data_IF_949428612454
#
_entry.id   IF_949428612454
#
_cell.length_a   1.000
_cell.length_b   1.000
_cell.length_c   1.000
_cell.angle_alpha   90.00
_cell.angle_beta   90.00
_cell.angle_gamma   90.00
#
_symmetry.space_group_name_H-M   'P 1'
#
loop_
_entity.id
_entity.type
_entity.pdbx_description
1 polymer ?
2 polymer ?
3 polymer ?
#
loop_
_entity_poly.entity_id
_entity_poly.type
_entity_poly.pdbx_seq_one_letter_code
_entity_poly.pdbx_strand_id
1 'polyribonucleotide' 'CCGCCGUUAGUUGCCAGCGGUUCGGCCGGGCACUCUAACGG' ?
2 'polyribonucleotide' 'GACUGCCCGCGAAAGCGGGAGGAAGGA' ?
#
# COMPACT_ATOMS: atom_id res chain seq x y z
CA UNK C 1 14.79 -15.82 16.95
CA UNK C 2 12.39 -13.01 17.57
CA UNK C 3 10.09 -15.41 19.45
CA UNK C 4 6.33 -15.60 19.10
CA UNK C 5 5.02 -12.15 18.23
CA UNK C 6 1.83 -11.41 20.00
CA UNK C 7 0.09 -8.27 18.95
CA UNK C 8 -2.85 -7.04 20.86
CA UNK C 9 -4.84 -4.76 18.89
CA UNK C 10 -5.98 -2.10 20.42
CA UNK C 11 -8.64 -0.44 18.17
CA UNK C 12 -11.40 -1.35 15.79
CA UNK C 13 -12.38 1.48 13.49
CA UNK C 14 -16.08 0.95 12.48
CA UNK C 15 -18.25 2.88 10.01
CA UNK C 16 -18.28 1.75 6.44
CA UNK C 17 -21.07 0.12 4.34
CA UNK C 18 -18.73 -2.09 2.42
CA UNK C 19 -15.35 -3.57 2.49
CA UNK C 20 -12.26 -1.50 2.74
CA UNK C 21 -9.77 -1.69 -0.13
CA UNK C 22 -6.96 0.59 1.04
CA UNK C 23 -5.60 2.82 3.72
CA UNK C 24 -2.67 5.16 4.30
CA UNK C 25 -1.42 7.37 7.13
CA UNK C 26 0.76 9.39 8.01
CA UNK C 27 3.91 10.96 7.67
CA UNK C 28 2.54 13.96 9.51
CA UNK C 29 0.74 11.94 12.12
CA UNK C 30 0.71 8.18 12.81
CA UNK C 31 -2.44 8.82 14.75
CA UNK C 32 -4.11 9.91 11.41
CA UNK C 33 -4.83 7.52 8.55
CA UNK C 34 -7.24 7.36 5.74
CA UNK C 35 -9.14 4.37 4.38
CA UNK C 36 -10.99 3.72 1.12
CA UNK C 37 -14.02 1.53 0.84
CA UNK C 38 -16.75 0.24 -1.40
CA UNK C 39 -19.18 2.15 0.72
CA UNK C 40 -18.05 4.97 -1.47
CA UNK C 41 -16.19 6.90 1.19
CA UNK C 42 -12.68 8.02 2.03
CA UNK C 43 -12.56 8.35 5.85
CA UNK C 44 -9.77 10.04 7.74
CA UNK C 45 -9.55 8.76 11.31
CA UNK C 46 -7.69 9.70 14.48
CA UNK C 47 -6.41 7.30 17.19
CA UNK C 48 -5.35 7.81 20.78
CA UNK C 49 -1.84 6.50 21.20
CA UNK C 50 -2.52 5.41 24.76
CA UNK C 51 -5.65 3.49 23.77
CA UNK C 52 -6.23 2.54 20.23
CA UNK C 53 -9.83 1.48 21.11
CA UNK C 54 -10.65 5.17 21.09
CA UNK C 55 -10.66 7.15 17.87
CA UNK C 56 -12.64 9.74 15.95
CA UNK C 57 -13.50 10.52 12.33
CA UNK C 58 -11.86 13.64 11.00
CA UNK C 59 -13.47 13.43 7.57
CA UNK C 60 -15.79 11.27 5.49
CA UNK C 61 -15.37 12.29 1.85
CA UNK C 62 -18.04 11.29 -0.69
CA UNK C 63 -17.69 11.79 -4.45
CA UNK C 64 -16.59 8.74 -6.23
CA UNK C 65 -19.44 6.75 -7.79
CA UNK C 66 -17.66 3.53 -8.66
CA UNK C 67 -15.46 1.50 -6.30
CA UNK C 68 -12.22 3.10 -5.12
CA UNK C 69 -9.27 0.61 -4.99
CA UNK C 70 -6.51 2.75 -3.48
CA UNK C 71 -5.79 5.78 -1.35
CA UNK C 72 -2.73 7.77 -0.25
CA UNK C 73 -2.04 10.40 2.27
CA UNK C 74 0.30 13.16 1.45
CA UNK C 75 3.42 13.44 3.58
CA UNK C 76 2.54 17.04 4.29
CA UNK C 77 -0.79 15.80 5.48
CA UNK C 78 -1.94 18.46 2.96
CA UNK C 79 -3.84 16.16 0.63
CA UNK C 80 -5.17 12.64 0.21
CA UNK C 81 -5.71 10.92 -3.12
CA UNK C 82 -7.58 7.84 -4.35
CA UNK C 83 -9.09 6.18 -7.37
CA UNK C 84 -10.17 2.96 -8.88
CA UNK C 85 -12.36 2.19 -11.68
CA UNK C 86 -12.39 3.49 -15.13
CA UNK C 87 -9.20 5.51 -14.89
CA UNK C 88 -8.78 8.45 -12.48
CA UNK C 89 -6.56 9.65 -9.59
CA UNK C 90 -8.46 12.28 -7.62
CA UNK C 91 -6.65 14.70 -5.26
CA UNK C 92 -8.48 16.23 -2.31
CA UNK C 93 -7.40 19.29 -0.38
CA UNK C 94 -6.54 17.98 3.01
CA UNK C 95 -7.57 21.00 5.03
CA UNK C 96 -11.06 21.01 3.60
CA UNK C 97 -12.57 18.11 1.66
CA UNK C 98 -12.56 19.84 -1.72
CA UNK C 99 -11.65 17.76 -4.78
CA UNK C 100 -8.66 19.72 -6.06
CA UNK C 101 -7.67 17.69 -9.14
CA UNK C 102 -8.65 14.70 -11.24
CA UNK C 103 -5.75 13.14 -13.07
CA UNK C 104 -7.11 11.55 -16.24
CA UNK C 105 -5.10 9.25 -18.44
CA UNK C 106 -5.17 5.57 -17.39
CA UNK C 107 -7.52 3.29 -19.34
CA UNK C 108 -8.24 1.04 -16.46
CA UNK C 109 -8.63 1.07 -12.79
CA UNK C 110 -5.91 2.89 -10.75
CA UNK C 111 -4.38 0.21 -8.43
CA UNK C 112 -2.06 2.31 -6.32
CA UNK C 113 -0.88 5.90 -5.91
CA UNK C 114 1.79 7.61 -3.76
CA UNK C 115 2.78 11.18 -3.22
CA UNK C 116 6.78 12.23 -3.66
CA UNK C 117 5.75 15.59 -2.19
CA UNK C 118 5.72 15.20 -4.97
CA UNK C 119 6.81 16.54 -8.74
CA UNK C 120 3.59 18.01 -8.89
CA UNK C 121 2.99 14.96 -7.63
CA UNK C 122 2.13 11.61 -7.33
CA UNK C 123 3.04 8.28 -8.98
CA UNK C 124 0.30 5.84 -9.92
CA UNK C 125 0.00 2.25 -11.09
CA UNK C 126 -2.69 0.94 -13.25
CA UNK C 127 -4.31 -1.70 -14.82
CA UNK C 128 -3.55 -0.47 -18.23
CA UNK C 129 -0.02 -1.83 -17.50
CA UNK C 130 1.61 1.56 -16.96
CA UNK C 131 2.80 3.58 -14.03
CA UNK C 132 2.92 7.38 -14.30
CA UNK C 133 4.33 10.46 -12.54
CA UNK C 134 1.85 13.34 -12.47
CA UNK C 135 2.09 17.10 -12.04
CA UNK C 136 -0.37 19.50 -9.90
CA UNK C 137 -1.74 20.80 -13.20
CA UNK C 138 -3.13 17.52 -14.53
CA UNK C 139 -0.32 16.44 -16.72
CA UNK C 140 1.57 13.23 -16.83
CA UNK C 141 5.18 14.27 -16.67
CA UNK C 142 6.00 10.74 -17.52
CA UNK C 143 5.00 7.23 -18.23
CA UNK C 144 6.54 3.94 -17.22
CA UNK C 145 5.56 1.28 -19.67
CA UNK C 146 7.02 -2.17 -19.58
CA UNK C 147 4.59 -4.52 -17.86
CA UNK C 148 2.30 -6.64 -20.02
CA UNK C 149 -0.50 -6.81 -17.47
CA UNK C 150 -1.94 -4.72 -14.66
CA UNK C 151 0.47 -3.12 -12.39
CA UNK C 152 -1.05 -3.81 -8.97
CA UNK C 153 1.23 -1.93 -6.59
CA UNK C 154 4.20 0.46 -6.34
CA UNK C 155 6.57 1.79 -3.69
CA UNK C 156 8.85 4.76 -3.56
CA UNK C 157 12.40 5.04 -2.20
CA UNK C 158 14.73 7.96 -1.59
CA UNK C 159 18.29 7.16 -2.31
CA UNK C 160 21.27 9.11 -1.01
CA UNK C 161 24.46 9.58 -3.01
CA UNK C 162 26.70 12.60 -3.44
CA UNK C 163 25.51 14.23 -6.68
CA UNK C 164 23.37 11.28 -7.77
CA UNK C 165 20.38 11.47 -5.41
CA UNK C 166 17.16 9.92 -6.70
CA UNK C 167 13.64 8.79 -5.94
CA UNK C 168 13.57 5.36 -7.60
CA UNK C 169 10.40 3.28 -7.24
CA UNK C 170 9.42 -0.36 -7.62
CA UNK C 171 6.22 -1.82 -8.99
CA UNK C 172 4.65 -5.20 -8.92
CA UNK C 173 2.42 -6.66 -11.54
CA UNK C 174 -0.07 -9.23 -12.41
CA UNK C 175 2.38 -10.12 -15.13
CA UNK C 176 4.81 -11.67 -12.60
CA UNK C 177 7.25 -8.74 -12.73
CA UNK C 178 8.75 -6.48 -10.12
CA UNK C 179 10.52 -3.57 -11.84
CA UNK C 180 12.81 -0.81 -10.66
CA UNK C 181 12.26 2.58 -12.18
CA UNK C 182 14.22 5.74 -12.35
CA UNK C 183 12.03 8.62 -11.79
CA UNK C 184 14.36 10.98 -13.61
CA UNK C 185 14.67 9.04 -16.87
CA UNK C 186 11.29 7.32 -16.59
CA UNK C 187 12.97 4.08 -17.71
CA UNK C 188 13.31 0.60 -16.27
CA UNK C 189 16.61 -0.24 -14.61
CA UNK C 190 15.89 -3.73 -13.37
CA UNK C 191 13.23 -6.45 -13.58
CA UNK C 192 12.87 -9.05 -10.82
CA UNK C 193 11.35 -12.47 -11.42
CA UNK C 194 10.68 -15.52 -9.25
CA UNK C 195 7.04 -15.42 -8.29
CA UNK C 196 4.64 -17.96 -9.73
CA UNK C 197 1.58 -15.71 -9.92
CA UNK C 198 0.53 -12.07 -9.79
CA UNK C 199 2.36 -9.81 -7.40
CA UNK C 200 -0.41 -7.92 -5.60
CA UNK C 201 1.77 -5.98 -3.16
CA UNK C 202 5.15 -4.49 -2.82
CA UNK C 203 6.83 -2.36 0.46
CA UNK C 204 10.50 -0.71 -0.08
CA UNK C 205 13.05 -0.04 2.47
CA UNK C 206 13.58 3.69 3.29
CA UNK C 207 17.18 3.53 2.04
CA UNK C 208 15.93 1.95 -1.18
CA UNK C 209 18.25 -1.05 -1.20
CA UNK C 210 15.79 -3.88 -1.10
CA UNK C 211 12.09 -4.40 -1.22
CA UNK C 212 9.58 -7.24 -0.58
CA UNK C 213 6.67 -8.55 -2.71
CA UNK C 214 3.57 -10.44 -2.00
CA UNK C 215 1.84 -12.66 -4.55
CA UNK C 216 -1.41 -14.60 -5.41
CA UNK C 217 0.70 -17.73 -4.83
CA UNK C 218 0.64 -16.96 -1.12
CA UNK C 219 4.34 -16.15 -1.15
CA UNK C 220 6.28 -13.15 -0.11
CA UNK C 221 9.79 -12.57 -1.29
CA UNK C 222 12.67 -10.22 -0.62
CA UNK C 223 14.63 -8.97 -3.50
CA UNK C 224 18.06 -7.12 -3.46
CA UNK C 225 17.16 -4.21 -5.53
CA UNK C 226 20.67 -3.43 -6.72
CA UNK C 227 21.39 -6.92 -7.97
CA UNK C 228 17.96 -7.88 -8.87
CA UNK C 229 17.77 -11.18 -7.21
CA UNK C 230 15.77 -12.49 -4.34
CA UNK C 231 17.38 -13.13 -1.00
CA UNK C 232 14.53 -15.11 0.58
CA UNK C 233 10.99 -16.53 0.23
CA UNK C 234 8.41 -16.48 3.06
CA UNK C 235 5.39 -18.81 2.46
CA UNK C 236 1.92 -18.69 4.00
CA UNK C 237 -1.32 -20.58 3.51
CA UNK C 238 -3.34 -18.07 1.46
CA UNK C 239 -2.88 -15.29 -1.05
CA UNK C 240 -1.25 -12.07 -0.27
CA UNK C 241 -2.92 -8.71 -0.72
CA UNK C 242 -0.51 -6.45 1.18
CA UNK C 243 3.04 -6.34 2.68
CA UNK C 244 4.98 -4.01 4.94
CA UNK C 245 8.18 -4.07 6.98
CA UNK C 246 7.83 -3.72 10.69
CA UNK C 247 9.70 -0.86 12.07
CA UNK C 248 12.13 -3.00 13.79
CA UNK C 249 13.54 -3.61 10.27
CA UNK C 250 13.41 -7.36 10.87
CA UNK C 251 9.67 -8.23 10.57
CA UNK C 252 7.71 -8.46 7.40
CA UNK C 253 3.94 -8.32 7.83
CA UNK C 254 1.51 -9.37 5.12
CA UNK C 255 -2.25 -9.50 4.63
CA UNK C 256 -4.00 -12.58 3.22
CA UNK C 257 -7.59 -13.70 2.81
CA UNK C 258 -6.94 -15.73 6.09
CA UNK C 259 -5.43 -12.85 8.18
CA UNK C 260 -2.09 -11.06 8.67
CA UNK C 261 1.02 -13.18 9.12
CA UNK C 262 4.15 -11.64 10.57
CA UNK C 263 7.38 -13.06 9.38
CA UNK C 264 10.92 -12.85 10.61
CA UNK C 265 13.57 -12.61 7.97
CA UNK C 266 16.58 -13.66 9.95
CA UNK C 267 15.11 -16.62 11.76
CA UNK C 268 13.33 -17.38 8.47
CA UNK C 269 9.94 -18.18 9.82
CA UNK C 270 6.49 -17.20 10.81
CA UNK C 271 6.72 -15.36 14.10
CA UNK C 272 2.98 -14.72 14.61
CA UNK C 273 -0.52 -14.20 13.29
CA UNK C 274 -3.14 -11.49 13.62
CA UNK C 275 -6.53 -13.08 13.17
CA UNK C 276 -9.55 -11.52 12.35
CA UNK C 277 -10.18 -7.98 13.04
CA UNK C 278 -13.15 -8.61 10.79
CA UNK C 279 -14.39 -10.91 8.11
CA UNK C 280 -17.30 -11.09 5.69
CA UNK C 281 -18.69 -13.19 2.92
CA UNK C 282 -19.08 -11.94 -0.59
CA UNK C 283 -20.61 -14.07 -3.31
CA UNK C 284 -20.26 -17.24 -1.27
CA UNK C 285 -16.51 -16.80 -0.54
CA UNK C 286 -14.88 -15.43 2.61
CA UNK C 287 -12.67 -12.37 2.74
CA UNK C 288 -10.92 -10.41 5.56
CA UNK C 289 -7.76 -8.21 4.88
CA UNK C 290 -7.23 -6.05 2.04
CA UNK C 291 -4.55 -3.62 3.20
CA UNK C 292 -2.16 -2.93 6.02
CA UNK C 293 0.36 -0.35 7.11
CA UNK C 294 2.98 0.25 9.76
CA UNK C 295 2.93 3.39 11.89
CA UNK C 296 5.73 5.87 11.63
CA UNK C 297 7.62 4.73 14.76
CA UNK C 298 6.43 1.44 14.10
CA UNK C 299 5.27 0.04 17.12
CA UNK C 300 1.86 -0.47 15.49
CA UNK C 301 0.23 -1.71 12.33
CA UNK C 302 -3.17 -1.10 10.90
CA UNK C 303 -5.05 -3.57 8.88
CA UNK C 304 -8.06 -3.01 6.63
CA UNK C 305 -10.26 -5.78 5.35
CA UNK C 306 -13.54 -6.76 3.76
CA UNK C 307 -16.00 -6.55 6.71
CA UNK C 308 -15.36 -2.80 6.71
CA UNK C 309 -13.26 -2.44 9.84
CA UNK C 310 -9.72 -1.40 10.39
CA UNK C 311 -7.85 -2.63 13.38
CA UNK C 312 -4.78 -1.24 14.98
CA UNK C 313 -2.26 -3.61 16.39
CA UNK C 314 0.30 -3.32 19.20
#
# INVERSE_FOLDING_TARGET
MASNEVLVLRGTLEGHNGWVTSLATSAGQPNLLLSASRDKTLISWKLTGDDQKFGVPVRSFKGHSHIVQDCTLTADGAYALSASWDKTLRLWDVATGETYQRFVGHKSDVMSVDIDKKASMIISGSRDKTIKVWTIKGQCLATLLGHNDWVSQVRVVPNEKADDDSVTIISAGNDKMVKAWNLNQFQIEADFIGHNSNINTLTASPDGTLIASAGKDGEIMLWNLAAKKAMYTLSAQDEVFSLAFSPNRYWLAAATATGIKVFSLDPQYLVDDLRPEFAGYSKAAEPHAVSLAWSADGQTLFAGYTDNVIRVWQ
#
